data_IF_036983831622
#
_entry.id   IF_036983831622
#
_cell.length_a   1.000
_cell.length_b   1.000
_cell.length_c   1.000
_cell.angle_alpha   90.00
_cell.angle_beta   90.00
_cell.angle_gamma   90.00
#
_symmetry.space_group_name_H-M   'P 1'
#
loop_
_entity.id
_entity.type
_entity.pdbx_description
1 polymer ?
#
# COMPACT_ATOMS: atom_id res chain seq x y z
N UNK A 1 -10.55 28.42 11.93
CA UNK A 1 -10.56 27.90 10.67
C UNK A 1 -8.71 27.83 9.78
N UNK A 2 -8.47 26.70 9.21
CA UNK A 2 -7.17 27.24 8.59
C UNK A 2 -7.20 26.66 6.88
N UNK A 3 -7.99 28.24 6.80
CA UNK A 3 -7.81 28.44 5.09
C UNK A 3 -6.56 28.13 4.71
N UNK A 4 -5.30 28.73 4.95
CA UNK A 4 -4.39 28.47 4.09
C UNK A 4 -4.43 26.83 4.05
N UNK A 5 -4.25 25.88 4.83
CA UNK A 5 -4.22 24.24 4.53
C UNK A 5 -5.35 24.10 3.28
N UNK A 6 -6.62 24.00 3.23
CA UNK A 6 -7.49 24.39 2.40
C UNK A 6 -7.47 24.74 1.15
N UNK A 7 -6.79 26.12 1.03
CA UNK A 7 -6.08 26.52 -0.15
C UNK A 7 -5.00 25.96 -0.55
N UNK A 8 -4.25 25.19 -0.23
CA UNK A 8 -2.89 24.33 -0.59
C UNK A 8 -3.64 23.14 -1.00
N UNK A 9 -4.60 22.60 -0.27
CA UNK A 9 -5.17 21.05 -0.92
C UNK A 9 -5.79 21.56 -2.49
N UNK A 10 -6.46 22.94 -2.25
CA UNK A 10 -7.01 22.92 -3.56
C UNK A 10 -6.14 22.99 -4.66
N UNK A 11 -5.20 23.56 -4.58
CA UNK A 11 -4.02 23.54 -5.80
C UNK A 11 -3.31 22.47 -5.81
N UNK A 12 -3.12 21.59 -4.86
CA UNK A 12 -2.49 20.27 -4.95
C UNK A 12 -3.93 19.52 -5.51
N UNK A 13 -5.01 19.57 -6.00
CA UNK A 13 -6.28 18.71 -6.60
C UNK A 13 -6.07 19.56 -8.08
N UNK A 14 -6.07 20.39 -8.13
CA UNK A 14 -5.94 20.99 -9.58
C UNK A 14 -4.37 20.33 -10.13
N UNK A 15 -3.60 20.37 -9.54
CA UNK A 15 -2.40 20.21 -10.12
C UNK A 15 -2.40 18.51 -10.58
N UNK A 16 -2.94 17.85 -9.24
CA UNK A 16 -3.20 16.28 -9.96
C UNK A 16 -3.87 16.22 -10.83
N UNK A 17 -5.03 16.63 -11.32
CA UNK A 17 -5.85 16.50 -12.62
C UNK A 17 -4.98 17.25 -13.60
N UNK A 18 -4.57 17.91 -13.43
CA UNK A 18 -3.70 18.86 -14.64
C UNK A 18 -2.37 17.17 -14.86
N UNK A 19 -2.01 16.79 -13.69
CA UNK A 19 -0.45 15.81 -14.39
C UNK A 19 -1.43 14.23 -14.78
N UNK A 20 -2.48 13.82 -14.29
CA UNK A 20 -3.21 13.13 -14.53
C UNK A 20 -3.41 12.92 -16.47
N UNK A 21 -3.87 14.38 -17.21
CA UNK A 21 -4.04 15.09 -18.31
C UNK A 21 -3.05 14.55 -19.28
N UNK A 22 -1.57 14.70 -18.67
CA UNK A 22 -0.53 15.01 -19.10
C UNK A 22 -0.30 13.16 -19.57
N UNK A 23 -0.43 12.50 -18.32
CA UNK A 23 -0.08 11.26 -18.53
C UNK A 23 -0.73 10.83 -19.41
N UNK A 24 -2.16 10.80 -19.62
CA UNK A 24 -3.32 10.47 -20.68
C UNK A 24 -2.50 10.50 -22.21
N UNK A 25 -2.24 12.02 -22.30
CA UNK A 25 -2.39 12.40 -23.70
C UNK A 25 -0.64 12.00 -23.99
N UNK A 26 0.23 11.68 -23.45
CA UNK A 26 1.38 11.40 -23.26
C UNK A 26 2.42 12.57 -24.01
N UNK A 27 2.43 13.74 -23.88
CA UNK A 27 2.71 14.98 -24.29
C UNK A 27 4.24 15.27 -23.17
N UNK A 28 5.21 15.72 -23.38
CA UNK A 28 6.15 16.24 -22.39
C UNK A 28 6.34 17.15 -21.48
N UNK A 29 6.82 17.65 -20.61
CA UNK A 29 6.78 18.45 -19.78
C UNK A 29 6.64 19.43 -20.38
N UNK A 30 7.65 19.74 -21.48
CA UNK A 30 8.07 21.21 -22.03
C UNK A 30 6.46 21.21 -22.72
N UNK A 31 6.40 20.53 -23.77
CA UNK A 31 4.93 20.94 -24.49
C UNK A 31 3.69 21.64 -23.60
N UNK A 32 3.48 21.01 -22.77
CA UNK A 32 2.63 21.19 -21.53
C UNK A 32 2.46 22.32 -20.90
N UNK A 33 4.10 22.64 -20.57
CA UNK A 33 4.01 23.87 -20.37
C UNK A 33 4.08 25.20 -21.13
N UNK A 34 4.47 24.60 -22.44
CA UNK A 34 4.34 25.75 -23.36
C UNK A 34 2.84 25.90 -23.71
N UNK A 35 1.68 25.32 -23.54
CA UNK A 35 0.23 25.06 -23.62
C UNK A 35 -0.24 26.17 -22.61
N UNK A 36 0.04 25.84 -21.46
CA UNK A 36 -0.54 26.38 -20.67
C UNK A 36 -0.34 27.29 -19.72
N UNK A 37 1.44 27.82 -20.56
CA UNK A 37 2.07 29.09 -19.87
C UNK A 37 2.31 28.96 -18.66
N UNK A 38 2.44 27.77 -18.29
CA UNK A 38 3.80 27.44 -17.28
C UNK A 38 4.72 27.29 -17.68
N UNK A 39 5.99 27.87 -16.00
CA UNK A 39 7.58 27.33 -15.93
C UNK A 39 7.18 25.93 -15.86
N UNK A 40 8.68 25.32 -16.65
CA UNK A 40 9.18 24.16 -16.26
C UNK A 40 9.28 24.05 -14.57
N UNK A 41 10.12 24.60 -13.84
CA UNK A 41 10.00 24.61 -12.94
C UNK A 41 8.46 24.75 -11.90
N UNK A 42 7.97 25.72 -12.18
CA UNK A 42 6.20 24.96 -11.58
C UNK A 42 5.76 23.97 -11.44
N UNK A 43 6.05 23.33 -13.09
CA UNK A 43 5.43 21.97 -12.89
C UNK A 43 5.83 20.71 -12.29
N UNK A 44 7.24 20.95 -12.21
CA UNK A 44 8.44 20.08 -11.28
C UNK A 44 7.83 20.51 -9.84
N UNK A 45 7.88 21.49 -9.26
CA UNK A 45 7.32 21.79 -8.14
C UNK A 45 6.34 21.12 -7.54
N UNK A 46 5.08 21.26 -8.07
CA UNK A 46 3.88 20.77 -8.16
C UNK A 46 3.72 19.11 -8.03
N UNK A 47 4.44 18.46 -9.15
CA UNK A 47 4.70 17.20 -9.54
C UNK A 47 5.14 16.43 -7.96
N UNK A 48 6.54 17.31 -7.76
CA UNK A 48 7.26 16.88 -6.74
C UNK A 48 6.73 16.80 -5.32
N UNK A 49 5.42 17.89 -5.28
CA UNK A 49 4.55 18.34 -4.28
C UNK A 49 3.30 16.96 -3.82
N UNK A 50 3.14 16.56 -5.25
CA UNK A 50 2.13 15.29 -5.15
C UNK A 50 2.60 14.34 -4.60
N UNK A 51 4.23 14.03 -5.21
CA UNK A 51 4.84 12.67 -4.78
C UNK A 51 4.84 12.77 -3.02
N UNK A 52 4.90 13.59 -2.88
CA UNK A 52 5.66 14.20 -0.92
C UNK A 52 4.23 13.55 -0.56
N UNK A 53 3.33 14.32 -0.47
CA UNK A 53 1.68 14.30 -0.49
C UNK A 53 1.42 12.60 -0.24
N UNK A 54 1.34 12.10 -1.65
CA UNK A 54 1.25 10.42 -1.58
C UNK A 54 2.10 9.81 -0.65
N UNK A 55 2.62 9.78 -0.71
CA UNK A 55 3.83 8.77 0.31
C UNK A 55 3.57 9.40 1.71
N UNK A 56 3.10 10.43 1.80
CA UNK A 56 2.61 10.39 3.35
C UNK A 56 1.29 9.82 3.80
N UNK A 57 0.47 9.88 2.68
CA UNK A 57 -0.80 9.28 2.55
C UNK A 57 -0.81 8.00 2.65
N UNK A 58 0.15 7.28 1.87
CA UNK A 58 0.46 5.62 1.51
C UNK A 58 1.06 5.19 2.87
N UNK A 59 1.58 5.79 3.12
CA UNK A 59 2.77 5.00 4.27
C UNK A 59 1.63 4.65 5.77
N UNK A 60 0.91 3.66 5.32
CA UNK A 60 0.34 3.07 6.14
C UNK A 60 0.76 2.67 7.49
N UNK A 61 0.77 2.33 8.59
CA UNK A 61 1.41 1.90 9.71
C UNK A 61 1.53 0.29 9.57
N UNK A 62 2.91 0.38 9.16
CA UNK A 62 3.01 -1.38 9.57
C UNK A 62 3.27 -1.84 10.86
N UNK A 63 2.00 -2.50 11.01
CA UNK A 63 2.46 -2.75 12.24
C UNK A 63 3.03 -4.28 12.56
N UNK A 64 4.07 -4.38 13.51
CA UNK A 64 4.72 -5.94 13.67
C UNK A 64 3.75 -6.80 13.82
N UNK A 65 3.93 -8.22 12.85
CA UNK A 65 3.20 -9.72 13.20
C UNK A 65 3.92 -9.99 14.37
N UNK A 66 3.40 -10.52 15.62
CA UNK A 66 3.88 -10.64 16.71
C UNK A 66 3.71 -12.91 16.21
N UNK A 67 4.87 -13.25 15.98
CA UNK A 67 5.13 -14.47 15.25
C UNK A 67 3.99 -15.61 16.88
N UNK A 68 2.88 -16.58 16.81
CA UNK A 68 2.42 -17.01 17.62
C UNK A 68 3.49 -17.68 18.42
N UNK A 69 3.67 -17.79 19.57
CA UNK A 69 4.13 -18.62 20.69
C UNK A 69 4.42 -20.29 19.94
N UNK A 70 5.33 -20.47 19.96
CA UNK A 70 5.20 -22.45 20.02
C UNK A 70 4.36 -22.40 21.38
N UNK A 71 2.91 -23.05 21.14
CA UNK A 71 2.53 -24.03 22.57
C UNK A 71 3.56 -25.20 22.67
N UNK A 72 3.81 -25.61 24.24
CA UNK A 72 4.44 -26.43 25.07
C UNK A 72 3.32 -27.90 24.09
N UNK A 73 3.94 -29.00 23.40
CA UNK A 73 3.10 -30.08 23.39
C UNK A 73 2.93 -30.44 24.48
N UNK A 74 1.90 -30.67 25.40
CA UNK A 74 1.43 -31.51 26.50
C UNK A 74 1.57 -33.03 26.15
N UNK A 75 2.52 -33.39 26.04
CA UNK A 75 2.48 -34.90 26.10
C UNK A 75 2.23 -35.45 27.01
N UNK A 76 0.40 -36.06 26.95
CA UNK A 76 -0.27 -37.08 27.70
C UNK A 76 -1.07 -37.55 26.63
N UNK A 77 -0.55 -38.82 25.96
CA UNK A 77 -1.66 -40.07 26.27
C UNK A 77 -0.89 -41.49 26.80
N UNK A 78 -1.30 -41.78 28.14
CA UNK A 78 -1.05 -43.09 28.41
C UNK A 78 -1.23 -44.41 27.84
N UNK A 79 -0.07 -45.30 28.20
CA UNK A 79 0.02 -46.41 27.65
C UNK A 79 -1.15 -47.25 28.04
N UNK A 80 -1.52 -47.82 27.12
CA UNK A 80 -2.31 -49.55 26.95
C UNK A 80 -1.93 -50.28 26.30
N UNK A 81 -1.01 -51.13 26.83
CA UNK A 81 -1.29 -52.84 26.36
C UNK A 81 -2.38 -53.13 26.40
N UNK A 82 -2.67 -54.12 25.02
CA UNK A 82 -3.11 -55.42 24.90
C UNK A 82 -4.19 -55.49 23.40
N UNK A 83 -3.36 -56.97 22.89
CA UNK A 83 -4.38 -57.35 22.48
C UNK A 83 -3.76 -57.97 20.87
N UNK A 84 -3.25 -57.80 19.94
CA UNK A 84 -2.61 -59.24 18.40
C UNK A 84 -3.53 -59.80 18.82
N UNK A 85 -4.91 -59.70 18.21
CA UNK A 85 -5.73 -60.80 17.60
C UNK A 85 -5.78 -60.77 16.08
N UNK A 86 -5.23 -61.93 15.12
CA UNK A 86 -5.32 -61.31 13.85
C UNK A 86 -6.04 -62.84 13.42
N UNK A 87 -7.41 -62.55 12.74
CA UNK A 87 -8.24 -63.38 11.89
C UNK A 87 -9.21 -62.47 11.10
N UNK A 88 -8.70 -62.29 9.89
CA UNK A 88 -9.61 -62.06 8.75
C UNK A 88 -9.76 -63.68 7.77
N UNK A 89 -10.67 -64.24 7.84
CA UNK A 89 -11.23 -65.23 7.04
C UNK A 89 -11.64 -64.59 6.16
N UNK A 90 -11.49 -64.81 4.85
CA UNK A 90 -11.95 -64.59 3.69
C UNK A 90 -13.33 -65.56 3.31
N UNK A 91 -13.93 -64.34 2.46
CA UNK A 91 -15.11 -65.46 1.52
C UNK A 91 -14.77 -65.14 0.01
#
# INVERSE_FOLDING_TARGET
MNTTKQLQQIKLDQWAVLCKEQAKIGLTVKQRCDQNGYSIHTYNYWKHRLKENYVESALHDIVPITPPVPGVLHESRESHDLGITNTISIP
#
